data_IF_759046408476
#
_entry.id   IF_759046408476
#
_cell.length_a   1.000
_cell.length_b   1.000
_cell.length_c   1.000
_cell.angle_alpha   90.00
_cell.angle_beta   90.00
_cell.angle_gamma   90.00
#
_symmetry.space_group_name_H-M   'P 1'
#
loop_
_entity.id
_entity.type
_entity.pdbx_description
1 polymer ?
#
# COMPACT_ATOMS: atom_id res chain seq x y z
N UNK A 1 -14.46 -3.00 7.54
CA UNK A 1 -13.48 -4.30 6.57
C UNK A 1 -12.62 -5.12 6.18
N UNK A 2 -12.10 -6.14 5.69
CA UNK A 2 -10.97 -6.89 5.94
C UNK A 2 -9.88 -5.94 5.88
N UNK A 3 -10.04 -5.11 4.90
CA UNK A 3 -8.72 -3.77 4.32
C UNK A 3 -8.62 -3.42 5.74
N UNK A 4 -9.32 -2.90 6.33
CA UNK A 4 -9.60 -1.56 7.82
C UNK A 4 -8.87 -2.96 8.41
N UNK A 5 -8.65 -3.73 8.99
CA UNK A 5 -8.26 -4.76 9.84
C UNK A 5 -6.75 -5.00 9.38
N UNK A 6 -6.53 -5.24 8.37
CA UNK A 6 -5.69 -5.54 7.57
C UNK A 6 -3.96 -4.26 8.05
N UNK A 7 -4.82 -3.26 7.54
CA UNK A 7 -4.36 -1.64 7.70
C UNK A 7 -3.68 -1.67 8.98
N UNK A 8 -4.59 -2.00 9.91
CA UNK A 8 -4.27 -1.30 11.33
C UNK A 8 -3.59 -2.24 12.13
N UNK A 9 -3.76 -3.50 11.66
CA UNK A 9 -2.46 -4.80 12.14
C UNK A 9 -0.95 -4.10 11.17
N UNK A 10 -0.98 -4.05 10.23
CA UNK A 10 0.47 -3.61 9.69
C UNK A 10 1.09 -2.96 9.90
N UNK A 11 0.10 -1.09 10.09
CA UNK A 11 0.51 -0.01 10.69
C UNK A 11 0.99 -0.18 12.04
N UNK A 12 1.00 -0.63 12.86
CA UNK A 12 1.94 -1.10 14.60
C UNK A 12 2.84 -2.04 13.77
N UNK A 13 3.30 -3.26 13.21
CA UNK A 13 4.37 -3.47 12.63
C UNK A 13 5.18 -2.76 11.87
N UNK A 14 4.60 -1.69 10.69
CA UNK A 14 5.50 -0.88 10.02
C UNK A 14 6.23 0.16 11.06
N UNK A 15 5.34 0.86 12.07
CA UNK A 15 5.82 1.35 13.51
C UNK A 15 6.87 0.87 14.04
N UNK A 16 6.80 -0.31 14.68
CA UNK A 16 7.69 -1.10 15.14
C UNK A 16 9.27 -1.40 14.43
N UNK A 17 8.75 -1.88 13.16
CA UNK A 17 10.09 -1.37 11.73
C UNK A 17 10.95 -0.42 11.68
N UNK A 18 10.27 0.83 12.03
CA UNK A 18 10.84 2.24 11.92
C UNK A 18 11.57 2.21 13.22
N UNK A 19 11.06 2.06 14.43
CA UNK A 19 11.39 3.04 15.63
C UNK A 19 12.17 2.19 16.48
N UNK A 20 11.96 0.63 16.41
CA UNK A 20 12.58 -0.45 17.04
C UNK A 20 12.86 -1.32 16.22
N UNK A 21 13.92 -1.09 15.19
CA UNK A 21 14.42 -2.18 14.16
C UNK A 21 15.14 -3.42 15.01
N UNK A 22 14.94 -4.22 14.63
CA UNK A 22 15.43 -5.75 14.79
C UNK A 22 16.10 -6.58 13.36
N UNK A 23 17.18 -7.18 13.41
CA UNK A 23 16.85 -8.52 12.50
C UNK A 23 15.67 -9.26 12.36
N UNK A 24 15.04 -9.79 13.32
CA UNK A 24 14.02 -10.83 13.28
C UNK A 24 13.08 -10.04 12.91
N UNK A 25 13.10 -8.92 13.00
CA UNK A 25 11.62 -8.07 13.29
C UNK A 25 11.73 -7.65 11.49
N UNK A 26 12.68 -7.56 11.20
CA UNK A 26 13.16 -6.58 10.01
C UNK A 26 12.85 -8.43 8.54
N UNK A 27 13.06 -9.08 8.92
CA UNK A 27 13.22 -10.31 8.42
C UNK A 27 11.29 -11.00 8.33
N UNK A 28 10.53 -10.68 9.21
CA UNK A 28 9.47 -10.74 9.37
C UNK A 28 8.49 -9.85 8.70
N UNK A 29 8.99 -8.26 8.79
CA UNK A 29 8.42 -7.76 8.10
C UNK A 29 8.63 -7.94 6.44
N UNK A 30 10.19 -7.99 5.85
CA UNK A 30 10.28 -8.18 4.50
C UNK A 30 9.70 -9.85 3.78
N UNK A 31 9.52 -10.96 4.52
CA UNK A 31 8.91 -12.16 4.55
C UNK A 31 7.11 -11.82 4.09
N UNK A 32 6.83 -10.83 4.97
CA UNK A 32 4.92 -10.75 4.65
C UNK A 32 5.01 -9.43 3.90
N UNK A 33 5.32 -8.72 3.43
CA UNK A 33 5.64 -7.27 2.38
C UNK A 33 4.97 -7.76 1.20
N UNK A 34 5.35 -8.93 0.53
CA UNK A 34 4.95 -9.00 -0.75
C UNK A 34 3.38 -9.37 -0.29
N UNK A 35 3.16 -10.31 0.17
CA UNK A 35 1.69 -10.88 0.74
C UNK A 35 0.55 -9.74 0.75
N UNK A 36 1.20 -8.77 1.33
CA UNK A 36 0.17 -7.48 1.66
C UNK A 36 0.14 -6.40 0.41
N UNK A 37 1.65 -6.69 -0.53
CA UNK A 37 1.57 -5.56 -1.69
C UNK A 37 0.47 -6.28 -2.66
N UNK A 38 0.50 -7.95 -2.75
CA UNK A 38 -0.32 -8.04 -3.39
C UNK A 38 -1.69 -7.88 -2.91
N UNK A 39 -2.25 -8.47 -1.66
CA UNK A 39 -3.38 -8.08 -1.18
C UNK A 39 -4.11 -6.90 -2.07
N UNK A 40 -3.34 -5.32 -1.92
CA UNK A 40 -3.78 -4.06 -1.80
C UNK A 40 -3.87 -4.02 -3.55
N UNK A 41 -3.13 -4.54 -4.19
CA UNK A 41 -2.56 -4.94 -6.07
C UNK A 41 -4.09 -5.06 -6.33
N UNK A 42 -4.58 -6.64 -5.75
CA UNK A 42 -5.69 -7.18 -6.14
C UNK A 42 -6.88 -6.27 -5.59
N UNK A 43 -7.04 -5.51 -4.72
CA UNK A 43 -8.23 -4.90 -4.12
C UNK A 43 -8.34 -3.67 -5.39
N UNK A 44 -7.19 -3.35 -5.88
CA UNK A 44 -7.13 -1.74 -6.48
C UNK A 44 -7.65 -2.53 -7.98
N UNK A 45 -7.28 -3.47 -8.00
CA UNK A 45 -7.61 -4.20 -10.10
C UNK A 45 -9.08 -5.01 -10.04
N UNK A 46 -9.88 -4.51 -8.60
CA UNK A 46 -11.13 -5.68 -8.43
C UNK A 46 -11.88 -4.97 -9.72
N UNK A 47 -12.32 -5.31 -10.31
CA UNK A 47 -13.23 -4.72 -11.65
C UNK A 47 -14.90 -5.05 -11.32
N UNK A 48 -15.05 -5.92 -10.11
CA UNK A 48 -16.88 -5.73 -9.60
C UNK A 48 -16.58 -4.92 -8.59
N UNK A 49 -16.05 -4.93 -7.56
CA UNK A 49 -16.14 -3.48 -6.56
C UNK A 49 -16.26 -2.42 -7.30
N UNK A 50 -14.66 -2.13 -8.65
CA UNK A 50 -15.03 -0.86 -8.90
C UNK A 50 -16.27 -0.31 -10.02
N UNK A 51 -16.83 -1.53 -10.44
CA UNK A 51 -18.16 -1.38 -11.09
C UNK A 51 -19.47 -1.16 -10.16
N UNK A 52 -19.22 -1.93 -9.07
CA UNK A 52 -20.70 -1.00 -8.28
C UNK A 52 -20.03 0.13 -7.50
N UNK A 53 -19.09 0.90 -7.38
CA UNK A 53 -18.66 2.24 -7.25
C UNK A 53 -19.41 3.18 -8.06
N UNK A 54 -18.92 2.45 -9.14
CA UNK A 54 -19.37 3.43 -10.81
C UNK A 54 -21.02 3.52 -10.51
N UNK A 55 -21.85 2.33 -10.65
CA UNK A 55 -23.19 2.39 -10.48
C UNK A 55 -23.60 3.32 -9.07
N UNK A 56 -22.87 3.41 -8.27
CA UNK A 56 -23.31 4.18 -7.19
C UNK A 56 -22.93 5.60 -7.39
N UNK A 57 -21.80 5.77 -8.51
CA UNK A 57 -22.13 7.25 -8.60
C UNK A 57 -22.74 7.38 -9.57
N UNK A 58 -23.30 6.80 -10.55
CA UNK A 58 -24.09 7.12 -11.32
C UNK A 58 -25.91 7.12 -10.62
N UNK A 59 -25.77 6.74 -9.76
CA UNK A 59 -27.28 6.56 -8.88
C UNK A 59 -28.34 7.63 -8.96
N UNK A 60 -29.00 7.89 -8.65
CA UNK A 60 -30.03 9.19 -8.10
C UNK A 60 -29.62 9.30 -6.20
N UNK A 61 -29.27 8.00 -6.12
CA UNK A 61 -29.11 8.07 -4.59
C UNK A 61 -27.57 9.36 -4.43
N UNK A 62 -26.84 8.94 -4.81
CA UNK A 62 -25.37 9.92 -5.33
C UNK A 62 -26.18 11.28 -5.05
N UNK A 63 -26.92 11.73 -5.67
CA UNK A 63 -27.32 13.35 -5.87
C UNK A 63 -27.96 13.29 -4.59
N UNK A 64 -28.37 13.04 -3.56
CA UNK A 64 -29.10 13.17 -2.04
C UNK A 64 -27.38 13.29 -1.70
N UNK A 65 -26.42 12.84 -1.51
CA UNK A 65 -25.50 12.29 -0.69
C UNK A 65 -24.86 13.88 0.16
N UNK A 66 -24.65 13.61 1.13
CA UNK A 66 -23.51 15.51 1.41
C UNK A 66 -22.08 15.27 0.33
N UNK A 67 -21.36 16.74 0.11
CA UNK A 67 -20.55 16.93 -0.13
C UNK A 67 -19.20 15.99 0.35
N UNK A 68 -19.23 15.36 1.83
CA UNK A 68 -17.76 14.24 1.79
C UNK A 68 -18.36 13.33 1.73
N UNK A 69 -19.30 12.48 1.90
CA UNK A 69 -19.83 11.48 1.03
C UNK A 69 -19.65 11.58 -0.19
N UNK A 70 -19.97 12.54 -1.50
CA UNK A 70 -19.73 12.31 -2.88
C UNK A 70 -17.99 12.32 -3.09
N UNK A 71 -17.26 13.12 -2.07
CA UNK A 71 -16.17 13.52 -2.44
C UNK A 71 -15.30 11.70 -1.83
N UNK A 72 -15.70 10.46 -1.38
CA UNK A 72 -15.34 9.66 -1.02
C UNK A 72 -15.48 8.62 -1.33
N UNK A 73 -16.26 8.82 -2.24
CA UNK A 73 -16.88 7.61 -3.52
C UNK A 73 -16.00 8.59 -5.08
N UNK A 74 -15.65 9.28 -4.80
CA UNK A 74 -14.30 10.17 -5.74
C UNK A 74 -13.54 9.45 -5.90
N UNK A 75 -13.14 9.77 -4.78
CA UNK A 75 -11.51 9.36 -4.23
C UNK A 75 -11.39 7.79 -4.32
N UNK A 76 -11.97 7.14 -3.99
CA UNK A 76 -12.25 5.48 -4.22
C UNK A 76 -12.39 5.36 -6.17
N UNK A 77 -12.94 6.26 -6.51
CA UNK A 77 -12.98 6.13 -7.88
C UNK A 77 -11.62 6.18 -8.73
N UNK A 78 -11.16 7.00 -8.34
CA UNK A 78 -9.64 7.55 -8.48
C UNK A 78 -8.77 6.69 -8.47
N UNK A 79 -8.62 6.21 -6.98
CA UNK A 79 -7.99 5.21 -6.57
C UNK A 79 -7.59 3.55 -7.12
N UNK A 80 -8.94 3.28 -7.70
CA UNK A 80 -9.22 1.92 -8.14
C UNK A 80 -8.43 2.62 -9.87
N UNK A 81 -9.12 3.48 -10.48
CA UNK A 81 -8.36 4.23 -11.58
C UNK A 81 -6.52 3.61 -11.49
N UNK A 82 -6.20 4.62 -10.21
CA UNK A 82 -4.37 4.53 -10.18
C UNK A 82 -4.29 3.24 -9.88
N UNK A 83 -4.57 2.84 -9.33
CA UNK A 83 -4.69 1.00 -8.88
C UNK A 83 -4.81 0.63 -10.10
N UNK A 84 -5.25 0.47 -11.55
CA UNK A 84 -4.95 0.00 -12.78
C UNK A 84 -6.31 -0.96 -13.33
N UNK A 85 -7.68 -0.08 -12.41
CA UNK A 85 -9.03 -1.29 -12.49
C UNK A 85 -9.13 -1.36 -13.92
N UNK A 86 -8.77 -0.34 -14.51
CA UNK A 86 -8.87 0.00 -15.97
C UNK A 86 -8.02 -0.91 -17.31
N UNK A 87 -6.83 -1.21 -16.56
CA UNK A 87 -6.06 -1.82 -17.39
C UNK A 87 -6.49 -3.46 -17.68
N UNK A 88 -5.90 -3.64 -19.31
CA UNK A 88 -6.23 -4.98 -19.64
C UNK A 88 -5.36 -6.08 -18.98
N UNK A 89 -5.65 -7.47 -19.29
CA UNK A 89 -4.98 -8.40 -18.60
C UNK A 89 -3.54 -8.75 -18.65
N UNK A 90 -3.00 -8.58 -19.37
CA UNK A 90 -1.27 -7.99 -19.45
C UNK A 90 -0.71 -6.92 -18.81
N UNK A 91 -1.68 -5.83 -18.80
CA UNK A 91 -1.12 -4.78 -18.27
C UNK A 91 -0.91 -4.59 -16.95
N UNK A 92 -2.30 -5.10 -16.45
CA UNK A 92 -2.61 -5.82 -15.27
C UNK A 92 -1.35 -6.60 -14.24
N UNK A 93 -1.14 -7.72 -15.13
CA UNK A 93 0.34 -8.14 -14.75
C UNK A 93 1.46 -7.84 -14.46
N UNK A 94 1.43 -7.08 -15.41
CA UNK A 94 2.84 -6.15 -15.29
C UNK A 94 3.11 -4.98 -13.86
N UNK A 95 1.52 -4.59 -14.09
CA UNK A 95 1.62 -3.47 -13.04
C UNK A 95 1.83 -4.34 -11.54
N UNK A 96 1.47 -4.92 -11.26
CA UNK A 96 1.37 -6.25 -10.22
C UNK A 96 2.65 -6.59 -9.95
N UNK A 97 3.98 -6.81 -10.90
CA UNK A 97 5.19 -7.36 -11.05
C UNK A 97 6.05 -5.48 -10.25
N UNK A 98 5.86 -5.30 -10.99
CA UNK A 98 5.92 -3.27 -10.88
C UNK A 98 6.07 -3.14 -9.20
N UNK A 99 4.69 -3.35 -8.61
CA UNK A 99 4.33 -2.87 -7.37
C UNK A 99 4.96 -4.01 -6.41
N UNK A 100 5.26 -5.11 -6.59
CA UNK A 100 6.56 -6.08 -5.82
C UNK A 100 7.69 -5.29 -5.86
N UNK A 101 7.66 -5.21 -6.87
CA UNK A 101 9.40 -4.62 -7.20
C UNK A 101 9.69 -3.57 -6.24
N UNK A 102 8.76 -2.55 -6.62
CA UNK A 102 8.82 -1.24 -5.68
C UNK A 102 8.61 -1.29 -4.18
N UNK A 103 7.94 -2.22 -3.91
CA UNK A 103 7.54 -1.94 -2.37
C UNK A 103 9.14 -2.76 -1.68
N UNK A 104 9.40 -3.96 -2.41
CA UNK A 104 11.11 -4.25 -2.23
C UNK A 104 12.21 -3.50 -2.18
N UNK A 105 12.07 -2.74 -3.30
CA UNK A 105 13.02 -1.36 -3.57
C UNK A 105 13.11 -0.45 -2.52
N UNK A 106 11.74 -0.20 -2.15
CA UNK A 106 11.73 1.38 -0.95
C UNK A 106 11.94 0.40 0.52
N UNK A 107 11.56 -0.82 0.65
CA UNK A 107 12.27 -0.89 1.68
C UNK A 107 13.89 -1.54 2.53
N UNK A 108 14.24 -1.79 0.92
CA UNK A 108 15.64 -2.18 0.89
C UNK A 108 16.60 -0.63 0.87
N UNK A 109 15.55 0.45 0.11
CA UNK A 109 16.60 1.57 0.29
C UNK A 109 16.33 1.90 2.21
N UNK A 110 15.06 2.43 2.80
CA UNK A 110 15.32 2.47 3.98
C UNK A 110 16.28 1.58 5.11
N UNK A 111 16.42 0.15 4.58
CA UNK A 111 17.15 -0.76 5.66
C UNK A 111 18.40 -0.16 5.12
N UNK A 112 18.81 0.10 4.03
CA UNK A 112 20.32 0.62 3.89
C UNK A 112 20.72 2.02 4.83
N UNK A 113 19.81 2.73 4.62
CA UNK A 113 20.01 4.33 5.67
C UNK A 113 20.08 3.85 6.77
N UNK A 114 19.50 3.24 7.19
CA UNK A 114 19.71 3.02 8.80
C UNK A 114 20.72 2.26 8.80
N UNK A 115 21.60 1.06 8.40
CA UNK A 115 22.55 0.34 8.39
C UNK A 115 23.38 0.99 8.46
N UNK A 116 23.88 2.16 7.36
CA UNK A 116 24.62 2.87 7.39
C UNK A 116 25.15 3.85 8.21
N UNK A 117 23.84 4.62 8.66
CA UNK A 117 23.62 5.27 9.77
C UNK A 117 23.96 4.72 11.04
N UNK A 118 24.01 3.85 11.42
CA UNK A 118 24.10 2.80 12.67
C UNK A 118 25.72 2.01 12.60
N UNK A 119 26.45 2.23 11.41
CA UNK A 119 27.90 1.99 11.05
C UNK A 119 28.81 2.95 11.33
N UNK A 120 27.89 3.89 11.21
CA UNK A 120 29.20 5.20 11.27
C UNK A 120 29.75 5.24 12.99
N UNK A 121 30.65 5.54 12.85
CA UNK A 121 31.74 6.18 14.34
C UNK A 121 32.93 7.05 13.71
N UNK A 122 33.19 7.87 15.19
CA UNK A 122 34.18 8.63 15.14
C UNK A 122 34.87 8.45 16.17
N UNK A 123 36.04 8.02 16.66
CA UNK A 123 36.94 8.51 17.82
C UNK A 123 37.75 9.70 17.80
N UNK A 124 37.63 10.06 18.99
CA UNK A 124 37.85 11.39 18.90
C UNK A 124 39.13 11.40 20.28
N UNK A 125 40.83 11.48 19.92
CA UNK A 125 41.72 11.44 21.08
C UNK A 125 41.40 12.95 21.81
N UNK A 126 41.88 13.13 22.83
CA UNK A 126 42.16 14.07 23.85
C UNK A 126 43.58 14.83 23.81
#
# INVERSE_FOLDING_TARGET
MISEKISRAWGQIEHLNAVVNSENLRKAYNDNLIKLTEFYTNLSQDESLYKKYQSLKNSETFNSLTSSQKRVIDNVLREFKLGGAELNEGEKKRFKVIQEKLAKLSTQFEENILDATNEFSIFVDH
#
